data_IF_171095849713
#
_entry.id   IF_171095849713
#
_cell.length_a   1.000
_cell.length_b   1.000
_cell.length_c   1.000
_cell.angle_alpha   90.00
_cell.angle_beta   90.00
_cell.angle_gamma   90.00
#
_symmetry.space_group_name_H-M   'P 1'
#
loop_
_entity.id
_entity.type
_entity.pdbx_description
1 polymer ?
#
# COMPACT_ATOMS: atom_id res chain seq x y z
N UNK A 1 -7.91 -8.94 -2.48
CA UNK A 1 -7.33 -9.41 -3.74
C UNK A 1 -5.76 -9.72 -3.00
N UNK A 2 -5.74 -10.89 -2.80
CA UNK A 2 -4.40 -11.50 -2.65
C UNK A 2 -2.71 -11.23 -3.36
N UNK A 3 -2.13 -10.13 -3.67
CA UNK A 3 -0.99 -10.39 -3.94
C UNK A 3 0.04 -11.10 -3.81
N UNK A 4 0.20 -12.24 -4.67
CA UNK A 4 1.35 -13.18 -4.31
C UNK A 4 2.52 -13.05 -5.17
N UNK A 5 2.62 -12.29 -6.48
CA UNK A 5 3.16 -11.20 -6.94
C UNK A 5 3.16 -9.51 -7.22
N UNK A 6 3.47 -8.55 -6.70
CA UNK A 6 2.67 -7.59 -7.00
C UNK A 6 3.62 -6.98 -8.03
N UNK A 7 2.57 -6.39 -8.90
CA UNK A 7 3.04 -5.59 -10.09
C UNK A 7 3.31 -4.33 -10.04
N UNK A 8 4.25 -3.93 -9.30
CA UNK A 8 4.48 -2.84 -9.05
C UNK A 8 5.02 -1.72 -10.12
N UNK A 9 4.50 -2.35 -11.39
CA UNK A 9 4.75 -1.35 -12.66
C UNK A 9 2.89 -0.72 -12.57
N UNK A 10 1.82 -1.66 -12.81
CA UNK A 10 0.42 -1.62 -12.44
C UNK A 10 -0.14 -0.89 -11.14
N UNK A 11 0.99 -1.01 -9.95
CA UNK A 11 0.68 -0.59 -8.67
C UNK A 11 0.80 0.90 -8.74
N UNK A 12 2.20 1.19 -9.52
CA UNK A 12 2.52 2.82 -9.54
C UNK A 12 1.97 3.90 -10.74
N UNK A 13 1.32 2.95 -11.96
CA UNK A 13 0.38 3.28 -12.58
C UNK A 13 -1.00 4.22 -11.96
N UNK A 14 -1.62 3.35 -11.40
CA UNK A 14 -2.85 3.43 -10.65
C UNK A 14 -2.41 4.57 -9.34
N UNK A 15 -1.15 4.55 -8.53
CA UNK A 15 -1.32 5.38 -7.64
C UNK A 15 -0.80 6.59 -8.24
N UNK A 16 -0.19 6.90 -9.50
CA UNK A 16 -0.14 8.04 -10.41
C UNK A 16 -1.69 8.40 -10.89
N UNK A 17 -2.47 7.72 -11.22
CA UNK A 17 -3.52 8.23 -11.67
C UNK A 17 -4.47 9.44 -10.86
N UNK A 18 -3.84 9.21 -9.16
CA UNK A 18 -4.85 9.67 -8.31
C UNK A 18 -3.73 10.47 -7.42
N UNK A 19 -2.84 11.21 -8.04
CA UNK A 19 -2.09 11.94 -7.05
C UNK A 19 -2.48 13.30 -7.29
N UNK A 20 -2.39 14.27 -6.59
CA UNK A 20 -2.95 15.84 -6.65
C UNK A 20 -4.22 15.48 -6.19
N UNK A 21 -4.78 14.08 -5.82
CA UNK A 21 -6.33 14.08 -5.69
C UNK A 21 -6.99 13.88 -4.64
N UNK A 22 -6.26 13.74 -3.88
CA UNK A 22 -6.58 13.88 -2.15
C UNK A 22 -6.85 12.37 -1.80
N UNK A 23 -6.65 11.71 -2.69
CA UNK A 23 -7.06 10.10 -2.24
C UNK A 23 -6.09 9.62 -1.38
N UNK A 24 -6.62 8.62 -0.45
CA UNK A 24 -5.89 7.41 0.24
C UNK A 24 -6.17 6.11 -0.04
N UNK A 25 -5.46 5.10 0.02
CA UNK A 25 -5.86 3.53 -0.73
C UNK A 25 -5.65 2.94 0.46
N UNK A 26 -6.54 2.19 0.88
CA UNK A 26 -6.68 0.85 1.83
C UNK A 26 -6.39 -0.38 1.08
N UNK A 27 -5.28 -0.81 2.00
CA UNK A 27 -4.67 -1.60 1.43
C UNK A 27 -4.70 -3.14 2.63
N UNK A 28 -5.49 -4.18 2.55
CA UNK A 28 -5.38 -5.17 3.45
C UNK A 28 -4.37 -6.18 2.63
N UNK A 29 -3.56 -6.75 3.35
CA UNK A 29 -2.48 -7.79 3.48
C UNK A 29 -2.46 -8.98 4.36
N UNK A 30 -1.44 -9.73 4.18
CA UNK A 30 -1.05 -10.40 5.53
C UNK A 30 -0.04 -9.68 6.75
N UNK A 31 0.04 -10.14 7.67
CA UNK A 31 0.84 -9.33 8.80
C UNK A 31 2.30 -9.33 8.44
N UNK A 32 2.73 -10.68 7.79
CA UNK A 32 4.00 -10.85 7.03
C UNK A 32 4.07 -9.64 5.78
N UNK A 33 3.10 -10.04 5.25
CA UNK A 33 3.58 -9.01 3.90
C UNK A 33 3.29 -7.88 4.06
N UNK A 34 2.45 -6.89 5.28
CA UNK A 34 2.96 -5.78 6.03
C UNK A 34 4.24 -4.78 6.29
N UNK A 35 4.55 -6.06 6.67
CA UNK A 35 6.23 -5.73 6.55
C UNK A 35 7.09 -5.56 5.70
N UNK A 36 6.92 -5.83 4.48
CA UNK A 36 7.46 -5.70 3.81
C UNK A 36 6.88 -4.68 2.19
N UNK A 37 5.77 -4.28 2.71
CA UNK A 37 4.90 -3.58 1.61
C UNK A 37 5.31 -2.22 1.52
N UNK A 38 6.13 -1.29 2.03
CA UNK A 38 6.70 -0.12 1.84
C UNK A 38 7.81 -0.42 0.31
N UNK A 39 8.38 -1.91 1.13
CA UNK A 39 9.03 -1.91 -0.15
C UNK A 39 8.87 -2.27 -2.03
N UNK A 40 7.20 -2.13 -1.78
CA UNK A 40 6.90 -2.10 -3.10
C UNK A 40 5.92 -1.08 -3.52
N UNK A 41 6.03 0.27 -2.62
CA UNK A 41 5.52 1.02 -3.09
C UNK A 41 6.39 1.87 -3.46
N UNK A 42 6.41 3.54 -4.63
CA UNK A 42 7.22 4.23 -5.29
C UNK A 42 7.54 5.23 -3.52
N UNK A 43 8.83 5.63 -4.18
CA UNK A 43 9.77 6.06 -2.95
C UNK A 43 8.92 7.03 -1.74
N UNK A 44 8.47 8.12 -2.80
CA UNK A 44 7.90 9.22 -2.17
C UNK A 44 6.33 8.90 -1.81
N UNK A 45 5.56 7.64 -1.78
CA UNK A 45 4.52 7.47 -1.20
C UNK A 45 4.83 6.78 0.28
N UNK A 46 6.34 6.06 0.37
CA UNK A 46 6.51 5.17 1.51
C UNK A 46 6.20 5.16 2.97
N UNK A 47 7.02 6.85 3.25
CA UNK A 47 7.07 7.23 4.32
C UNK A 47 5.50 7.80 5.02
N UNK A 48 4.20 8.08 4.40
CA UNK A 48 3.07 8.06 4.30
C UNK A 48 2.17 6.57 5.13
N UNK A 49 2.91 5.79 4.74
CA UNK A 49 2.12 4.34 5.13
C UNK A 49 2.02 4.19 6.17
N UNK A 50 0.80 3.85 6.92
CA UNK A 50 0.34 2.91 8.18
C UNK A 50 -0.22 2.07 8.33
N UNK A 51 0.35 1.23 9.15
CA UNK A 51 -0.53 0.16 9.87
C UNK A 51 -1.79 0.46 10.52
N UNK A 52 -3.08 0.31 10.16
CA UNK A 52 -3.73 0.81 10.98
C UNK A 52 -4.83 0.08 12.24
N UNK A 53 -4.50 -1.28 11.27
CA UNK A 53 -5.25 -2.45 12.29
C UNK A 53 -4.56 -3.76 11.73
N UNK A 54 -4.15 -4.20 12.86
CA UNK A 54 -3.92 -5.74 12.43
C UNK A 54 -4.33 -7.06 13.35
N UNK A 55 -4.20 -7.73 12.91
CA UNK A 55 -4.29 -8.98 13.86
C UNK A 55 -3.37 -10.33 13.55
N UNK A 56 -3.56 -11.59 13.94
CA UNK A 56 -2.76 -12.55 13.94
C UNK A 56 -2.30 -12.96 12.80
N UNK A 57 -3.54 -12.84 11.38
CA UNK A 57 -3.64 -13.38 10.05
C UNK A 57 -3.23 -11.83 9.10
N UNK A 58 -3.82 -11.07 9.34
CA UNK A 58 -4.17 -9.83 8.49
C UNK A 58 -3.83 -8.25 9.07
N UNK A 59 -3.12 -7.78 8.29
CA UNK A 59 -3.41 -5.97 8.08
C UNK A 59 -3.88 -5.02 6.92
N UNK A 60 -4.42 -3.92 7.63
CA UNK A 60 -4.78 -3.02 7.15
C UNK A 60 -3.91 -1.71 6.60
N UNK A 61 -3.38 -1.35 5.95
CA UNK A 61 -2.64 -0.28 5.62
C UNK A 61 -3.42 1.01 5.49
N UNK A 62 -3.16 1.80 5.84
CA UNK A 62 -3.77 3.66 4.82
C UNK A 62 -2.38 3.57 4.54
N UNK A 63 -2.52 4.34 2.91
CA UNK A 63 -1.44 4.86 2.18
C UNK A 63 -2.20 5.81 1.59
N UNK A 64 -1.50 7.37 1.80
CA UNK A 64 -2.02 8.28 1.43
C UNK A 64 -1.15 8.53 0.67
N UNK A 65 -1.94 9.15 -0.62
CA UNK A 65 -1.50 9.81 -2.16
C UNK A 65 -1.52 10.84 -2.16
N UNK A 66 -0.17 11.33 -2.45
CA UNK A 66 0.79 12.97 -2.42
C UNK A 66 0.00 13.68 -3.47
#
# INVERSE_FOLDING_TARGET
WVSVDPNRAALREFIDEYRGKGATFWVMTTVRHAERAQSHFPADVRDGIKVVYSNFHYALLEVPIP
#
